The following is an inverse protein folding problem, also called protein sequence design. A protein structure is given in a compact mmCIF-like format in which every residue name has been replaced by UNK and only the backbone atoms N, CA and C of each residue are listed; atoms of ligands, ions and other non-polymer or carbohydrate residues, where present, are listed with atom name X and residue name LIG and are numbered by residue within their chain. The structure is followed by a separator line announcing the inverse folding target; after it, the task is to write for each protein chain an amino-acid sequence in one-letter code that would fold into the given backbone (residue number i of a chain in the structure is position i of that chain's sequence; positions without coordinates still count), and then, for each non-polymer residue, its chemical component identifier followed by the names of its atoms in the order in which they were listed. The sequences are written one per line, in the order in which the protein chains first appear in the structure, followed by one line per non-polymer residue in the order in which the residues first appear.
data_IF_474004740918
#
_entry.id   IF_474004740918
#
_cell.length_a   1.000
_cell.length_b   1.000
_cell.length_c   1.000
_cell.angle_alpha   90.00
_cell.angle_beta   90.00
_cell.angle_gamma   90.00
#
_symmetry.space_group_name_H-M   'P 1'
#
loop_
_entity.id
_entity.type
_entity.pdbx_description
1 polymer ?
#
# COMPACT_ATOMS: atom_id res chain seq x y z
N UNK A 1 3.84 6.25 6.62
CA UNK A 1 4.81 5.12 7.31
C UNK A 1 4.85 3.97 6.26
N UNK A 2 6.13 3.22 6.31
CA UNK A 2 6.07 2.06 5.47
C UNK A 2 6.60 0.94 6.01
N UNK A 3 7.04 -0.25 5.24
CA UNK A 3 7.74 -1.31 5.59
C UNK A 3 9.13 -1.39 4.93
N UNK A 4 10.30 -1.58 5.01
CA UNK A 4 11.39 -1.21 4.05
C UNK A 4 11.63 -2.98 3.93
N UNK A 5 12.28 -3.13 2.86
CA UNK A 5 12.84 -4.73 2.19
C UNK A 5 13.49 -5.27 3.44
N UNK A 6 14.24 -4.80 4.79
CA UNK A 6 14.88 -5.44 5.59
C UNK A 6 13.73 -5.62 6.94
N UNK A 7 12.56 -5.44 6.41
CA UNK A 7 11.52 -5.50 7.64
C UNK A 7 11.32 -4.47 8.49
N UNK A 8 12.74 -3.09 8.57
CA UNK A 8 12.52 -2.25 9.12
C UNK A 8 11.45 -1.13 8.91
N UNK A 9 10.89 -0.26 9.77
CA UNK A 9 9.63 0.70 9.57
C UNK A 9 10.86 2.09 8.99
N UNK A 10 10.46 2.25 8.08
CA UNK A 10 10.13 3.90 7.09
C UNK A 10 9.05 4.99 7.54
N UNK A 11 10.04 6.21 7.87
CA UNK A 11 9.21 7.19 8.38
C UNK A 11 9.17 8.55 7.79
N UNK A 12 7.94 8.91 7.81
CA UNK A 12 8.44 10.44 7.25
C UNK A 12 7.74 11.45 8.06
N UNK A 13 7.84 12.39 8.33
CA UNK A 13 7.77 13.49 9.02
C UNK A 13 7.71 14.81 8.64
N UNK A 14 7.20 15.83 9.02
CA UNK A 14 7.09 17.41 7.79
C UNK A 14 7.06 18.16 9.20
N UNK A 15 7.74 19.38 9.10
CA UNK A 15 8.01 20.70 9.57
C UNK A 15 6.41 21.64 9.34
N UNK A 16 5.50 20.93 8.19
CA UNK A 16 4.74 21.70 8.30
C UNK A 16 3.37 20.81 8.78
N UNK A 17 2.20 21.83 8.67
CA UNK A 17 0.95 20.96 9.69
C UNK A 17 0.07 20.43 7.93
N UNK A 18 0.35 19.49 7.56
CA UNK A 18 -0.71 19.00 6.44
C UNK A 18 -1.77 18.56 7.30
N UNK A 19 -1.86 18.00 8.27
CA UNK A 19 -2.89 17.40 8.94
C UNK A 19 -3.80 18.24 9.36
N UNK A 20 -3.82 19.57 9.49
CA UNK A 20 -4.58 20.88 9.95
C UNK A 20 -4.74 21.53 8.83
N UNK A 21 -3.80 21.85 7.73
CA UNK A 21 -4.29 21.79 6.53
C UNK A 21 -5.20 21.29 5.55
N UNK A 22 -5.65 19.61 5.69
CA UNK A 22 -6.53 18.66 5.25
C UNK A 22 -7.80 19.24 6.17
N UNK A 23 -7.79 18.80 7.07
CA UNK A 23 -8.93 19.10 7.76
C UNK A 23 -9.23 20.61 7.97
N UNK A 24 -8.94 21.39 7.35
CA UNK A 24 -9.18 22.55 6.95
C UNK A 24 -10.55 22.12 5.24
N UNK A 25 -9.88 21.73 4.57
CA UNK A 25 -10.43 21.26 3.43
C UNK A 25 -11.80 20.43 3.12
N UNK A 26 -11.12 19.74 4.30
CA UNK A 26 -12.76 18.56 4.80
C UNK A 26 -13.86 19.59 5.35
N UNK A 27 -13.48 20.33 6.19
CA UNK A 27 -14.80 21.01 7.07
C UNK A 27 -15.51 22.29 6.21
N UNK A 28 -14.70 22.60 4.83
CA UNK A 28 -15.06 23.62 4.04
C UNK A 28 -16.27 22.88 2.90
N UNK A 29 -15.65 21.94 2.75
CA UNK A 29 -16.56 21.02 1.80
C UNK A 29 -18.07 20.58 2.32
N UNK A 30 -18.31 20.87 3.60
CA UNK A 30 -19.47 21.20 4.72
C UNK A 30 -20.17 22.38 4.80
N UNK A 31 -19.26 23.93 4.21
CA UNK A 31 -19.23 24.95 4.40
C UNK A 31 -19.30 25.47 2.87
N UNK A 32 -20.59 24.98 1.90
CA UNK A 32 -20.73 25.45 0.49
C UNK A 32 -19.62 26.64 -0.45
N UNK A 33 -18.73 26.77 0.55
CA UNK A 33 -17.54 27.61 -0.55
C UNK A 33 -16.08 27.42 -0.45
N UNK A 34 -15.39 26.48 -1.05
CA UNK A 34 -14.19 25.94 -1.37
C UNK A 34 -13.35 26.90 -1.39
N UNK A 35 -12.23 26.46 -0.91
CA UNK A 35 -10.48 27.18 -0.75
C UNK A 35 -10.25 27.05 -1.74
N UNK A 36 -10.03 28.77 -2.62
CA UNK A 36 -9.63 28.98 -3.88
C UNK A 36 -8.40 27.88 -3.71
N UNK A 37 -7.92 27.12 -5.29
CA UNK A 37 -6.71 26.22 -4.96
C UNK A 37 -5.28 26.95 -4.77
N UNK A 38 -5.36 28.07 -4.70
CA UNK A 38 -4.08 28.99 -4.73
C UNK A 38 -3.89 29.31 -2.96
N UNK A 39 -4.72 28.99 -2.92
CA UNK A 39 -5.11 29.76 -1.24
C UNK A 39 -3.42 29.49 -0.53
N UNK A 40 -3.00 30.25 0.57
CA UNK A 40 -1.75 30.02 1.21
C UNK A 40 -2.06 29.22 2.15
N UNK A 41 -3.39 28.83 2.73
CA UNK A 41 -3.14 27.85 3.53
C UNK A 41 -3.60 26.18 3.06
N UNK A 42 -3.83 25.98 1.47
CA UNK A 42 -4.18 24.77 1.13
C UNK A 42 -2.89 23.88 1.05
N UNK A 43 -3.35 22.73 1.21
CA UNK A 43 -2.39 21.93 1.49
C UNK A 43 -1.02 21.93 0.53
N UNK A 44 -1.11 22.05 -0.75
CA UNK A 44 -0.15 22.04 -2.06
C UNK A 44 0.39 23.52 -1.32
N UNK A 45 -0.29 24.58 -1.27
CA UNK A 45 0.21 25.74 -0.14
C UNK A 45 1.38 25.65 0.66
N UNK A 46 0.90 24.92 1.17
CA UNK A 46 1.91 24.32 2.51
C UNK A 46 2.77 23.87 2.06
N UNK A 47 2.70 22.02 1.79
CA UNK A 47 3.61 21.60 1.23
C UNK A 47 4.81 21.99 0.41
N UNK A 48 4.36 22.29 -0.56
CA UNK A 48 5.86 23.54 -1.43
C UNK A 48 6.05 24.04 -0.64
N UNK A 49 6.13 24.89 0.76
CA UNK A 49 7.06 25.42 2.02
C UNK A 49 7.90 24.32 2.65
N UNK A 50 7.09 23.02 2.69
CA UNK A 50 7.38 22.26 3.85
C UNK A 50 9.04 21.16 3.67
N UNK A 51 9.73 20.86 4.61
CA UNK A 51 10.60 20.14 4.37
C UNK A 51 9.87 18.41 5.00
N UNK A 52 10.26 17.69 4.51
CA UNK A 52 10.11 16.10 5.12
C UNK A 52 11.32 15.68 5.66
N UNK A 53 11.38 15.42 6.70
CA UNK A 53 12.69 14.30 7.04
C UNK A 53 12.42 12.97 7.14
N UNK A 54 13.26 12.05 7.04
CA UNK A 54 13.38 10.93 6.45
C UNK A 54 13.86 9.76 7.95
N UNK A 55 13.44 8.83 8.54
CA UNK A 55 14.05 7.84 9.33
C UNK A 55 13.51 6.94 8.94
N UNK A 56 14.72 5.66 9.84
CA UNK A 56 14.17 4.33 9.46
C UNK A 56 14.23 3.84 11.10
N UNK A 57 13.22 2.55 11.41
CA UNK A 57 13.08 2.22 12.68
C UNK A 57 13.16 0.65 12.52
N UNK A 58 14.60 0.14 12.90
CA UNK A 58 14.97 -1.52 13.05
C UNK A 58 14.31 -1.91 14.43
N UNK A 59 13.14 -1.39 15.20
CA UNK A 59 12.70 -1.84 16.09
C UNK A 59 13.03 -1.57 17.59
N UNK A 60 14.39 -1.04 17.55
CA UNK A 60 15.00 -0.56 19.29
C UNK A 60 15.43 0.76 18.57
N UNK A 61 16.09 1.12 17.46
CA UNK A 61 17.19 2.63 17.45
C UNK A 61 16.20 2.97 16.27
N UNK A 62 16.29 4.10 16.20
CA UNK A 62 15.92 5.03 15.09
C UNK A 62 17.08 6.16 14.46
N UNK A 63 17.08 5.72 13.32
CA UNK A 63 18.34 6.05 12.28
C UNK A 63 18.00 6.96 11.88
N UNK A 64 18.45 8.19 11.65
CA UNK A 64 18.14 9.57 11.04
C UNK A 64 18.40 9.16 9.42
N UNK A 65 17.79 9.89 8.85
CA UNK A 65 17.45 9.87 7.38
C UNK A 65 17.91 11.43 6.79
N UNK A 66 17.71 11.65 5.22
CA UNK A 66 18.18 13.02 4.81
C UNK A 66 17.03 13.82 5.24
N UNK A 67 17.11 14.83 4.91
CA UNK A 67 15.99 16.22 4.78
C UNK A 67 15.83 16.63 3.39
N UNK A 68 14.57 16.59 2.92
CA UNK A 68 14.26 16.84 1.44
C UNK A 68 13.01 17.82 1.18
N UNK A 69 13.00 18.59 0.22
CA UNK A 69 11.48 19.64 0.04
C UNK A 69 10.50 18.44 0.08
N UNK A 70 9.40 18.83 0.62
CA UNK A 70 8.06 18.10 0.32
C UNK A 70 7.61 17.83 -0.84
N UNK A 71 7.06 19.10 -1.37
CA UNK A 71 6.71 19.36 -3.09
C UNK A 71 5.28 18.60 -3.13
N UNK A 72 4.42 17.52 -2.27
CA UNK A 72 3.42 17.28 -2.34
C UNK A 72 2.58 17.22 -1.05
N UNK A 73 1.38 17.50 -1.16
CA UNK A 73 0.69 16.90 0.48
C UNK A 73 0.30 15.38 0.36
N UNK A 74 0.27 14.57 -0.37
CA UNK A 74 -0.06 13.48 -0.33
C UNK A 74 0.96 12.71 -1.08
N UNK A 75 1.67 11.55 -0.21
CA UNK A 75 2.84 10.58 -0.84
C UNK A 75 2.62 9.75 0.14
N UNK A 76 3.83 8.84 -0.97
CA UNK A 76 3.53 7.33 -0.42
C UNK A 76 5.02 7.20 -0.52
N UNK A 77 5.97 6.35 0.71
CA UNK A 77 7.36 6.07 0.70
C UNK A 77 7.82 4.65 0.22
N UNK A 78 8.49 4.73 -0.22
CA UNK A 78 9.63 3.24 -0.05
C UNK A 78 11.12 3.17 -0.33
N UNK A 79 12.28 2.41 0.36
CA UNK A 79 13.14 2.38 0.22
C UNK A 79 13.77 1.03 -0.62
N UNK A 80 15.01 1.55 -1.21
CA UNK A 80 15.94 0.17 -1.47
C UNK A 80 16.65 -0.34 -0.65
N UNK A 81 17.36 -1.86 -1.01
CA UNK A 81 17.80 -2.25 -0.17
C UNK A 81 19.39 -1.72 -0.10
N UNK A 82 19.55 -0.37 -0.69
CA UNK A 82 21.02 -0.03 -0.76
C UNK A 82 20.78 0.93 0.64
N UNK A 83 19.75 1.60 0.40
CA UNK A 83 19.14 2.81 1.34
C UNK A 83 19.04 4.11 0.71
N UNK A 84 18.66 3.97 -0.85
CA UNK A 84 18.01 5.24 -1.47
C UNK A 84 16.63 4.84 -1.09
N UNK A 85 16.24 6.02 -1.03
CA UNK A 85 14.26 6.29 -1.01
C UNK A 85 13.99 6.80 -1.88
N UNK A 86 12.37 6.37 -2.22
CA UNK A 86 11.65 6.97 -2.62
C UNK A 86 10.39 7.07 -2.42
N UNK A 87 10.32 8.72 -2.75
CA UNK A 87 8.92 9.44 -2.14
C UNK A 87 7.82 9.30 -3.53
N UNK A 88 7.16 9.54 -3.77
CA UNK A 88 5.98 9.87 -4.59
C UNK A 88 4.77 10.03 -4.26
N UNK A 89 4.53 11.64 -4.88
CA UNK A 89 3.17 12.03 -4.47
C UNK A 89 2.20 10.86 -5.13
N UNK A 90 0.80 10.84 -4.80
CA UNK A 90 0.11 9.63 -5.38
C UNK A 90 -0.49 10.07 -6.35
N UNK A 91 -0.50 11.43 -6.50
CA UNK A 91 -1.13 12.08 -7.60
C UNK A 91 -0.17 11.96 -9.00
N UNK A 92 -0.26 11.86 -9.90
CA UNK A 92 0.79 11.93 -11.02
C UNK A 92 0.24 12.22 -12.68
N UNK A 93 -1.14 12.67 -13.09
CA UNK A 93 -0.99 12.64 -14.37
C UNK A 93 -0.81 13.09 -14.95
N UNK A 94 0.34 14.08 -15.33
CA UNK A 94 0.79 14.83 -16.10
C UNK A 94 2.64 14.78 -16.30
N UNK A 95 2.94 15.12 -14.79
CA UNK A 95 4.38 15.07 -14.71
C UNK A 95 4.55 13.88 -13.73
N UNK A 96 6.44 13.49 -13.48
CA UNK A 96 7.46 12.90 -12.63
C UNK A 96 6.67 13.11 -11.31
N UNK A 97 6.07 12.19 -10.73
CA UNK A 97 5.73 12.45 -9.43
C UNK A 97 6.54 11.39 -8.24
N UNK A 98 7.30 10.48 -8.83
CA UNK A 98 8.13 10.03 -7.70
C UNK A 98 9.60 10.62 -7.90
N UNK A 99 10.63 10.95 -6.63
CA UNK A 99 11.80 10.96 -6.70
C UNK A 99 12.45 9.80 -6.14
N UNK A 100 13.70 9.52 -6.79
CA UNK A 100 14.59 8.74 -6.29
C UNK A 100 15.65 9.63 -5.79
N UNK A 101 16.13 9.28 -4.12
CA UNK A 101 16.66 10.36 -3.21
C UNK A 101 17.55 9.31 -2.66
N UNK A 102 18.83 9.72 -2.85
CA UNK A 102 20.39 8.51 -1.92
C UNK A 102 20.52 9.03 -0.60
N UNK A 103 21.02 7.91 -0.42
CA UNK A 103 20.71 7.97 1.01
C UNK A 103 21.46 9.39 1.74
N UNK A 104 21.95 10.33 1.30
CA UNK A 104 22.69 12.09 1.94
C UNK A 104 21.44 12.56 1.31
N UNK A 105 20.27 12.13 0.61
CA UNK A 105 19.29 13.30 0.32
C UNK A 105 19.77 14.05 -1.14
N UNK A 106 20.61 13.67 -1.63
CA UNK A 106 20.70 14.03 -3.10
C UNK A 106 19.91 13.32 -3.98
N UNK A 107 18.87 14.40 -4.63
CA UNK A 107 17.47 13.91 -6.08
C UNK A 107 18.93 13.03 -7.25
N UNK A 108 18.80 11.80 -6.92
CA UNK A 108 18.77 10.89 -8.19
C UNK A 108 18.10 11.01 -9.46
N UNK A 109 17.05 10.89 -9.44
CA UNK A 109 16.27 11.26 -10.44
C UNK A 109 14.80 11.24 -10.13
N UNK A 110 13.87 11.66 -11.08
CA UNK A 110 12.28 11.78 -11.00
C UNK A 110 11.42 10.62 -11.98
N UNK A 111 10.74 9.81 -11.71
CA UNK A 111 9.83 8.69 -12.07
C UNK A 111 8.74 9.14 -12.26
N UNK A 112 7.77 8.82 -13.29
CA UNK A 112 6.86 8.84 -13.83
C UNK A 112 5.93 7.57 -13.00
N UNK A 113 5.18 7.46 -11.90
CA UNK A 113 4.88 5.87 -11.20
C UNK A 113 3.42 5.67 -11.51
N UNK A 114 2.93 6.83 -12.17
CA UNK A 114 1.32 6.71 -12.31
C UNK A 114 0.43 7.53 -11.45
N UNK A 115 -0.77 7.74 -11.66
CA UNK A 115 -2.14 8.76 -11.13
C UNK A 115 -2.08 7.85 -10.28
N UNK A 116 -3.15 8.03 -9.42
CA UNK A 116 -3.66 7.40 -7.88
C UNK A 116 -3.25 6.73 -7.28
N UNK A 117 -1.48 6.44 -7.02
CA UNK A 117 -0.86 5.31 -6.38
C UNK A 117 -1.68 5.41 -4.97
N UNK A 118 -1.72 4.30 -4.39
CA UNK A 118 -2.50 3.94 -3.44
C UNK A 118 -1.23 2.92 -2.55
N UNK A 119 -0.56 2.09 -3.60
CA UNK A 119 0.78 1.31 -2.95
C UNK A 119 2.14 1.76 -4.00
N UNK A 120 2.74 1.48 -2.76
CA UNK A 120 4.68 1.69 -3.54
C UNK A 120 5.45 0.84 -2.49
N UNK A 121 5.96 0.21 -3.08
CA UNK A 121 7.43 -1.08 -2.82
C UNK A 121 8.45 -1.42 -3.78
N UNK A 122 9.90 -1.39 -3.19
CA UNK A 122 10.57 -2.11 -4.10
C UNK A 122 10.78 -3.05 -3.19
N UNK A 123 11.53 -4.49 -4.24
CA UNK A 123 11.98 -5.73 -4.16
C UNK A 123 13.58 -5.73 -3.52
N UNK A 124 14.29 -7.03 -3.31
CA UNK A 124 15.67 -6.79 -3.05
C UNK A 124 16.33 -6.95 -4.85
N UNK A 125 15.99 -6.63 -5.82
CA UNK A 125 16.45 -6.67 -7.25
C UNK A 125 15.96 -5.00 -7.51
N UNK A 126 15.90 -4.08 -6.60
CA UNK A 126 15.62 -2.69 -7.24
C UNK A 126 14.27 -2.62 -7.88
N UNK A 127 13.39 -3.34 -8.32
CA UNK A 127 12.23 -3.47 -9.03
C UNK A 127 11.36 -2.14 -8.24
N UNK A 128 10.30 -1.40 -8.77
CA UNK A 128 9.51 -0.18 -8.25
C UNK A 128 7.98 -1.15 -8.52
N UNK A 129 7.31 -1.60 -7.55
CA UNK A 129 6.08 -2.38 -7.35
C UNK A 129 5.20 -0.83 -7.20
N UNK A 130 4.38 -0.65 -7.73
CA UNK A 130 2.80 0.47 -7.72
C UNK A 130 1.86 -0.42 -7.58
N UNK A 131 1.01 -0.05 -7.08
CA UNK A 131 -0.54 -0.79 -6.74
C UNK A 131 -1.32 1.18 -7.03
N UNK A 132 -2.36 0.77 -7.60
CA UNK A 132 -3.01 2.28 -7.76
C UNK A 132 -4.70 1.85 -7.45
N UNK A 133 -5.27 3.14 -6.88
CA UNK A 133 -6.96 3.40 -6.78
C UNK A 133 -7.61 3.25 -8.21
N UNK A 134 -8.88 2.78 -8.44
CA UNK A 134 -9.37 2.88 -9.55
C UNK A 134 -9.62 4.22 -10.24
N UNK A 135 -9.77 5.85 -9.70
CA UNK A 135 -9.39 6.59 -10.45
C UNK A 135 -8.29 6.23 -11.15
N UNK A 136 -6.91 5.76 -11.21
CA UNK A 136 -6.15 5.97 -11.51
C UNK A 136 -5.92 5.02 -12.88
N UNK A 137 -6.53 4.18 -12.59
CA UNK A 137 -6.60 2.85 -13.79
C UNK A 137 -6.79 3.11 -15.35
N UNK A 138 -7.86 3.84 -15.39
CA UNK A 138 -7.84 5.02 -16.54
C UNK A 138 -6.93 5.67 -17.03
N UNK A 139 -6.48 6.46 -16.20
CA UNK A 139 -5.32 7.21 -16.67
C UNK A 139 -4.40 6.48 -17.17
N UNK A 140 -4.04 5.33 -16.20
CA UNK A 140 -2.44 5.10 -16.38
C UNK A 140 -2.56 4.08 -17.74
N UNK A 141 -3.81 3.33 -17.81
CA UNK A 141 -3.85 3.07 -19.30
C UNK A 141 -3.62 3.17 -20.54
N UNK A 142 -4.05 4.72 -20.51
CA UNK A 142 -3.80 5.52 -21.68
C UNK A 142 -2.05 5.93 -21.99
N UNK A 143 -1.63 5.62 -20.66
CA UNK A 143 -0.62 5.92 -20.81
C UNK A 143 0.58 4.98 -20.89
N UNK A 144 0.29 3.70 -20.79
CA UNK A 144 1.10 2.58 -20.33
C UNK A 144 0.71 1.45 -21.65
N UNK A 145 -0.46 2.00 -22.04
CA UNK A 145 -0.64 1.07 -23.27
C UNK A 145 -0.02 -0.35 -24.17
N UNK A 146 1.03 0.19 -24.46
CA UNK A 146 2.35 -0.58 -24.82
C UNK A 146 2.90 -1.89 -23.95
N UNK A 147 2.86 -1.64 -22.99
CA UNK A 147 3.32 -2.46 -21.83
C UNK A 147 2.20 -3.36 -20.24
N UNK A 148 0.82 -2.34 -20.66
CA UNK A 148 -0.73 -3.47 -19.78
C UNK A 148 -1.16 -3.45 -21.05
N UNK A 149 -1.03 -4.94 -20.67
CA UNK A 149 -2.42 -5.87 -21.47
C UNK A 149 -3.47 -5.05 -21.31
N UNK A 150 -5.06 -5.34 -21.63
CA UNK A 150 -5.92 -4.07 -21.37
C UNK A 150 -7.26 -4.76 -20.37
N UNK A 151 -6.43 -6.27 -20.26
CA UNK A 151 -6.65 -6.29 -18.58
C UNK A 151 -6.83 -5.59 -17.28
N UNK A 152 -7.30 -4.91 -16.75
CA UNK A 152 -7.20 -3.89 -16.06
C UNK A 152 -6.25 -4.28 -14.75
N UNK A 153 -5.41 -3.95 -15.51
CA UNK A 153 -3.55 -4.31 -14.33
C UNK A 153 -4.27 -2.43 -13.37
N UNK A 154 -4.16 -3.45 -12.16
CA UNK A 154 -4.20 -2.74 -10.76
C UNK A 154 -3.07 -2.12 -10.21
N UNK A 155 -1.90 -2.82 -10.59
CA UNK A 155 -0.39 -3.21 -10.55
C UNK A 155 0.12 -3.51 -10.96
N UNK A 156 1.83 -2.60 -11.31
CA UNK A 156 2.62 -2.64 -12.48
C UNK A 156 4.53 -2.96 -11.67
N UNK A 157 5.26 -3.39 -12.62
CA UNK A 157 6.39 -3.04 -11.99
C UNK A 157 7.49 -2.03 -12.60
N UNK A 158 8.05 -1.28 -12.20
CA UNK A 158 9.21 -0.57 -13.09
C UNK A 158 10.84 -1.13 -12.53
N UNK A 159 11.43 -0.93 -13.48
CA UNK A 159 12.93 -0.80 -12.97
C UNK A 159 13.06 0.55 -11.94
N UNK A 160 14.75 -0.01 -11.31
CA UNK A 160 15.18 0.75 -10.80
C UNK A 160 15.17 2.14 -11.66
N UNK A 161 15.48 2.56 -12.51
CA UNK A 161 15.25 3.62 -13.69
C UNK A 161 13.89 4.54 -13.62
N UNK A 162 12.78 3.75 -13.71
CA UNK A 162 11.34 3.72 -13.67
C UNK A 162 10.87 3.49 -15.15
N UNK A 163 11.31 2.77 -15.50
CA UNK A 163 10.84 2.01 -17.27
C UNK A 163 10.29 0.87 -16.31
N UNK A 164 9.18 1.15 -17.59
CA UNK A 164 7.94 0.30 -16.88
C UNK A 164 8.29 -1.90 -17.72
N UNK A 165 8.23 -2.40 -16.63
CA UNK A 165 8.66 -3.70 -16.80
C UNK A 165 6.99 -4.63 -17.54
N UNK A 166 7.00 -5.26 -18.43
CA UNK A 166 5.62 -5.74 -18.51
C UNK A 166 5.59 -6.85 -17.75
N UNK A 167 3.89 -6.93 -17.36
CA UNK A 167 3.09 -7.68 -16.69
C UNK A 167 2.24 -8.41 -17.66
N UNK A 168 2.35 -9.96 -17.16
CA UNK A 168 1.34 -10.86 -18.27
C UNK A 168 -0.20 -10.30 -17.86
N UNK A 169 -1.15 -11.17 -18.86
CA UNK A 169 -2.31 -10.33 -18.73
C UNK A 169 -2.87 -11.04 -17.45
N UNK A 170 -3.98 -10.78 -16.74
CA UNK A 170 -4.68 -10.99 -15.80
C UNK A 170 -5.68 -11.53 -16.10
N UNK A 171 -6.15 -13.28 -16.08
CA UNK A 171 -7.47 -13.97 -16.60
C UNK A 171 -8.53 -13.15 -16.26
N UNK A 172 -9.33 -13.30 -16.97
CA UNK A 172 -10.98 -12.53 -17.19
C UNK A 172 -11.59 -13.12 -15.72
N UNK A 173 -11.34 -14.06 -15.78
CA UNK A 173 -12.06 -15.14 -14.60
C UNK A 173 -11.40 -14.65 -13.27
N UNK A 174 -10.80 -13.68 -13.05
CA UNK A 174 -10.15 -13.21 -11.84
C UNK A 174 -11.08 -12.47 -11.86
N UNK A 175 -11.87 -11.83 -12.52
CA UNK A 175 -12.98 -10.70 -11.81
C UNK A 175 -13.23 -9.55 -12.48
N UNK A 176 -13.61 -8.37 -12.44
CA UNK A 176 -13.38 -7.21 -12.14
C UNK A 176 -12.62 -6.46 -11.33
N UNK A 177 -11.44 -6.12 -11.91
CA UNK A 177 -10.41 -5.35 -10.88
C UNK A 177 -10.21 -4.13 -10.90
N UNK A 178 -10.42 -3.60 -9.76
CA UNK A 178 -10.22 -2.53 -9.30
C UNK A 178 -9.74 -2.55 -8.29
N UNK A 179 -9.28 -0.94 -7.54
CA UNK A 179 -8.43 -0.34 -6.14
C UNK A 179 -7.51 -1.81 -5.99
N UNK A 180 -6.40 -1.41 -6.29
CA UNK A 180 -5.56 -2.10 -5.02
C UNK A 180 -5.56 -2.02 -3.46
N UNK A 181 -6.52 -2.95 -2.93
CA UNK A 181 -6.92 -3.01 -1.70
C UNK A 181 -5.84 -3.23 -0.31
N UNK A 182 -4.87 -4.31 -0.87
CA UNK A 182 -3.88 -4.98 -0.58
C UNK A 182 -2.77 -5.30 -1.10
N UNK A 183 -1.30 -4.69 -1.02
CA UNK A 183 -0.14 -5.48 -1.62
C UNK A 183 0.81 -5.62 -0.99
N UNK A 184 1.98 -6.56 -0.82
CA UNK A 184 3.15 -6.96 -0.70
C UNK A 184 3.95 -7.21 -1.58
N UNK A 185 5.64 -7.15 -1.40
CA UNK A 185 6.45 -7.25 -2.25
C UNK A 185 7.33 -8.64 -1.71
N UNK A 186 7.31 -9.45 -2.53
CA UNK A 186 8.07 -10.50 -2.11
C UNK A 186 9.56 -10.82 -2.85
N UNK A 187 10.02 -11.86 -2.65
CA UNK A 187 11.32 -11.65 -3.15
C UNK A 187 10.98 -12.05 -4.55
N UNK A 188 9.93 -12.70 -5.39
CA UNK A 188 9.83 -13.48 -6.60
C UNK A 188 8.63 -12.19 -7.33
N UNK A 189 8.41 -11.15 -6.51
CA UNK A 189 7.41 -10.49 -7.29
C UNK A 189 6.33 -9.87 -6.27
N UNK A 190 4.98 -9.39 -6.49
CA UNK A 190 4.50 -8.34 -5.67
C UNK A 190 3.23 -9.66 -5.72
N UNK A 191 1.86 -9.36 -4.82
CA UNK A 191 1.11 -10.26 -4.24
C UNK A 191 0.03 -9.26 -4.22
N UNK A 192 -0.78 -8.91 -4.88
CA UNK A 192 -2.06 -7.81 -5.05
C UNK A 192 -3.52 -8.56 -4.81
N UNK A 193 -4.69 -8.13 -3.59
CA UNK A 193 -5.22 -8.21 -3.69
C UNK A 193 -6.52 -6.70 -4.19
N UNK A 194 -7.05 -6.94 -5.25
CA UNK A 194 -8.08 -5.88 -5.83
C UNK A 194 -9.24 -6.14 -5.09
N UNK A 195 -10.02 -4.91 -5.53
CA UNK A 195 -11.20 -4.92 -5.32
C UNK A 195 -11.37 -5.18 -6.91
N UNK A 196 -13.11 -5.80 -7.08
CA UNK A 196 -14.15 -6.16 -6.46
C UNK A 196 -14.22 -7.22 -5.92
N UNK A 197 -13.61 -8.41 -6.80
CA UNK A 197 -13.98 -9.74 -6.39
C UNK A 197 -12.83 -10.64 -5.52
N UNK A 198 -11.90 -9.63 -4.88
CA UNK A 198 -10.88 -9.90 -4.03
C UNK A 198 -9.92 -11.17 -4.33
N UNK A 199 -10.04 -11.34 -5.40
CA UNK A 199 -8.66 -12.38 -6.40
C UNK A 199 -7.48 -12.42 -5.59
N UNK A 200 -6.80 -13.09 -4.75
CA UNK A 200 -4.89 -13.06 -4.59
C UNK A 200 -4.34 -13.30 -5.87
N UNK A 201 -3.81 -12.01 -6.70
CA UNK A 201 -3.22 -12.61 -7.56
C UNK A 201 -1.43 -12.09 -7.39
N UNK A 202 -0.47 -12.86 -8.36
CA UNK A 202 0.71 -12.85 -8.08
C UNK A 202 1.64 -12.52 -9.61
N UNK A 203 1.94 -11.48 -9.36
CA UNK A 203 2.79 -10.51 -10.38
C UNK A 203 4.40 -10.86 -10.17
N UNK A 204 4.37 -11.29 -11.23
CA UNK A 204 6.14 -11.53 -11.64
C UNK A 204 6.10 -10.77 -12.93
N UNK A 205 6.86 -9.59 -13.57
CA UNK A 205 8.21 -9.36 -14.57
C UNK A 205 7.90 -10.38 -16.02
N UNK A 206 7.48 -10.46 -16.68
CA UNK A 206 7.76 -11.06 -17.63
C UNK A 206 7.07 -12.58 -18.13
N UNK A 207 6.06 -12.41 -16.90
CA UNK A 207 5.64 -13.71 -16.75
C UNK A 207 3.84 -13.88 -16.31
N UNK A 208 3.03 -14.94 -16.99
CA UNK A 208 2.17 -14.99 -16.54
C UNK A 208 1.24 -14.78 -15.15
N UNK A 209 0.21 -13.83 -14.85
CA UNK A 209 -0.33 -13.34 -13.46
C UNK A 209 -0.48 -14.88 -13.05
N UNK A 210 -0.48 -15.46 -11.65
CA UNK A 210 -0.80 -16.50 -10.99
C UNK A 210 -2.17 -15.45 -10.32
N UNK A 211 -3.07 -16.83 -10.15
CA UNK A 211 -3.97 -16.14 -9.58
C UNK A 211 -4.88 -17.09 -8.69
N UNK A 212 -5.84 -16.63 -7.32
CA UNK A 212 -7.07 -17.97 -6.69
C UNK A 212 -7.92 -16.78 -6.49
N UNK A 213 -8.86 -17.58 -6.15
CA UNK A 213 -10.33 -17.13 -5.99
C UNK A 213 -10.04 -17.13 -4.19
N UNK A 214 -10.71 -15.93 -3.61
CA UNK A 214 -10.60 -15.57 -2.22
C UNK A 214 -12.07 -14.79 -2.07
N UNK A 215 -12.58 -15.63 -0.99
CA UNK A 215 -14.16 -15.41 -0.19
C UNK A 215 -13.77 -14.41 1.08
N UNK A 216 -12.05 -13.65 0.79
CA UNK A 216 -12.17 -13.01 2.00
C UNK A 216 -12.15 -11.41 1.55
N UNK A 217 -13.13 -10.37 1.84
CA UNK A 217 -13.19 -9.28 1.29
C UNK A 217 -12.56 -8.11 2.48
N UNK A 218 -12.61 -6.78 2.00
CA UNK A 218 -11.99 -5.71 2.63
C UNK A 218 -10.21 -6.20 2.92
N UNK A 219 -9.76 -7.22 2.49
CA UNK A 219 -8.31 -7.35 2.69
C UNK A 219 -7.73 -5.95 2.53
N UNK A 220 -6.75 -5.58 3.53
CA UNK A 220 -5.97 -4.17 3.57
C UNK A 220 -4.55 -4.71 3.91
N UNK A 221 -4.05 -6.30 4.19
CA UNK A 221 -2.66 -6.43 3.79
C UNK A 221 -2.67 -7.79 3.95
N UNK A 222 -1.39 -7.90 3.30
CA UNK A 222 -0.98 -9.63 2.79
C UNK A 222 0.35 -9.41 3.23
N UNK A 223 0.60 -11.01 3.71
CA UNK A 223 2.01 -11.64 4.01
C UNK A 223 2.01 -12.83 3.70
N UNK A 224 3.32 -13.54 2.27
CA UNK A 224 2.97 -14.76 1.90
C UNK A 224 4.42 -15.19 2.10
N UNK A 225 4.31 -16.93 2.20
CA UNK A 225 5.94 -17.47 2.14
C UNK A 225 5.61 -18.04 0.18
N UNK A 226 4.52 -17.96 -0.53
CA UNK A 226 4.06 -18.68 -1.25
C UNK A 226 3.20 -19.13 -1.94
N UNK A 227 2.81 -20.60 -0.34
CA UNK A 227 2.49 -21.61 -0.25
C UNK A 227 1.22 -21.20 1.18
N UNK A 228 1.80 -20.28 1.78
CA UNK A 228 0.26 -20.09 2.91
C UNK A 228 0.50 -18.16 2.86
N UNK A 229 -0.60 -17.68 2.92
CA UNK A 229 -0.72 -16.31 3.38
C UNK A 229 -1.96 -15.90 4.82
N UNK A 230 -1.06 -14.98 5.23
CA UNK A 230 -1.87 -13.96 6.41
C UNK A 230 -2.30 -12.92 5.48
N UNK A 231 -3.59 -12.69 5.61
CA UNK A 231 -4.58 -12.05 5.29
C UNK A 231 -5.44 -11.09 6.03
N UNK A 232 -4.86 -10.09 6.45
CA UNK A 232 -5.60 -8.58 7.49
C UNK A 232 -6.88 -7.86 6.89
N UNK A 233 -7.49 -7.60 7.52
CA UNK A 233 -8.70 -6.49 7.70
C UNK A 233 -9.66 -7.24 6.91
N UNK A 234 -10.91 -6.50 6.88
CA UNK A 234 -12.23 -6.89 6.47
C UNK A 234 -12.87 -5.66 6.66
N UNK A 235 -14.29 -6.02 6.44
CA UNK A 235 -15.50 -4.93 6.85
C UNK A 235 -16.38 -5.32 7.92
N UNK A 236 -16.75 -3.87 8.59
CA UNK A 236 -17.68 -4.02 9.67
C UNK A 236 -17.02 -5.00 10.78
N UNK A 237 -17.28 -6.19 11.54
CA UNK A 237 -16.93 -6.90 12.47
C UNK A 237 -15.71 -7.56 12.05
N UNK A 238 -15.20 -8.02 10.60
CA UNK A 238 -13.88 -8.41 10.01
C UNK A 238 -12.84 -7.03 10.40
N UNK A 239 -13.23 -6.25 10.69
CA UNK A 239 -11.76 -4.77 10.15
C UNK A 239 -10.63 -5.65 11.08
N UNK A 240 -11.05 -6.05 12.05
CA UNK A 240 -10.00 -6.64 13.14
C UNK A 240 -9.27 -8.32 12.57
N UNK A 241 -9.64 -8.57 12.03
CA UNK A 241 -9.16 -9.74 11.23
C UNK A 241 -7.87 -9.92 10.88
N UNK A 242 -7.18 -11.41 10.80
CA UNK A 242 -5.83 -11.95 10.43
C UNK A 242 -6.65 -13.16 10.21
N UNK A 243 -6.88 -13.70 8.71
CA UNK A 243 -6.60 -14.63 8.16
C UNK A 243 -5.22 -15.92 8.19
N UNK A 244 -5.26 -17.11 8.66
CA UNK A 244 -4.37 -18.01 7.35
C UNK A 244 -4.76 -18.58 6.62
N UNK A 245 -4.51 -18.54 5.49
CA UNK A 245 -5.09 -19.10 4.45
C UNK A 245 -3.60 -19.82 3.51
N UNK A 246 -4.71 -21.31 2.85
CA UNK A 246 -3.34 -21.67 2.29
C UNK A 246 -3.55 -21.54 0.53
N UNK A 247 -2.47 -21.42 -0.20
CA UNK A 247 -2.69 -21.15 -1.49
C UNK A 247 -2.57 -22.51 -2.07
N UNK A 248 -3.27 -23.44 -3.03
CA UNK A 248 -3.47 -24.69 -3.19
C UNK A 248 -3.29 -24.06 -4.85
N UNK A 249 -2.42 -25.51 -5.24
CA UNK A 249 -2.14 -25.36 -6.82
C UNK A 249 -1.37 -24.55 -7.58
N UNK A 250 -1.25 -24.24 -8.73
CA UNK A 250 -0.35 -23.13 -9.53
C UNK A 250 -0.91 -21.56 -9.70
N UNK A 251 -2.13 -21.48 -9.09
CA UNK A 251 -2.53 -20.24 -9.20
C UNK A 251 -3.22 -19.49 -10.08
N UNK A 252 -4.36 -20.91 -11.05
CA UNK A 252 -4.68 -20.67 -11.99
C UNK A 252 -6.26 -20.77 -11.97
N UNK A 253 -6.86 -19.82 -10.94
CA UNK A 253 -8.18 -19.52 -9.90
C UNK A 253 -8.87 -20.75 -8.81
N UNK A 254 -7.93 -21.74 -8.65
CA UNK A 254 -8.09 -22.28 -7.31
C UNK A 254 -8.83 -21.53 -6.03
N UNK A 255 -9.79 -22.18 -5.28
CA UNK A 255 -9.98 -21.50 -4.04
C UNK A 255 -8.77 -21.31 -3.13
N UNK A 256 -8.44 -20.23 -1.96
CA UNK A 256 -7.76 -20.18 -1.17
C UNK A 256 -8.44 -20.92 -0.03
N UNK A 257 -7.53 -22.11 0.76
CA UNK A 257 -8.47 -22.46 1.89
C UNK A 257 -8.03 -21.93 3.10
N UNK A 258 -8.85 -21.69 3.63
CA UNK A 258 -8.84 -20.81 5.29
C UNK A 258 -8.24 -21.76 6.06
N UNK A 259 -7.45 -21.90 6.35
CA UNK A 259 -6.79 -22.65 8.01
C UNK A 259 -7.23 -22.44 9.27
N UNK A 260 -7.08 -20.78 9.73
CA UNK A 260 -7.17 -20.22 10.81
C UNK A 260 -8.00 -18.85 10.64
N UNK A 261 -8.21 -18.12 11.85
CA UNK A 261 -9.06 -16.89 11.67
C UNK A 261 -8.73 -16.59 13.46
N UNK A 262 -8.26 -15.27 13.53
CA UNK A 262 -8.07 -14.20 14.90
C UNK A 262 -8.43 -13.21 14.72
N UNK A 263 -8.11 -12.02 15.82
CA UNK A 263 -8.14 -10.62 15.70
C UNK A 263 -6.82 -10.01 16.02
N UNK A 264 -6.90 -9.00 15.71
CA UNK A 264 -5.60 -8.21 15.59
C UNK A 264 -5.52 -7.66 17.06
N UNK A 265 -4.58 -7.68 18.22
CA UNK A 265 -4.38 -7.55 19.56
C UNK A 265 -4.69 -5.82 19.66
N UNK A 266 -4.93 -4.71 18.57
CA UNK A 266 -5.13 -3.57 19.32
C UNK A 266 -6.36 -2.99 18.42
N UNK A 267 -7.01 -3.46 17.63
CA UNK A 267 -7.98 -2.30 17.20
C UNK A 267 -9.22 -2.53 17.87
N UNK A 268 -9.41 -1.69 19.17
CA UNK A 268 -10.58 -1.57 19.85
C UNK A 268 -11.72 -0.65 18.99
N UNK A 269 -12.90 -1.37 19.56
CA UNK A 269 -14.54 -0.79 18.81
C UNK A 269 -14.69 0.39 19.18
N UNK A 270 -15.21 1.50 18.43
CA UNK A 270 -15.41 2.67 18.38
C UNK A 270 -17.15 2.72 19.14
N UNK A 271 -17.39 2.85 20.27
CA UNK A 271 -18.84 2.67 20.31
C UNK A 271 -20.22 3.84 19.35
N UNK A 272 -20.95 3.43 18.77
CA UNK A 272 -22.16 3.90 18.27
C UNK A 272 -22.35 5.27 18.65
N UNK A 273 -22.12 6.44 18.69
CA UNK A 273 -22.86 7.45 18.77
C UNK A 273 -24.05 7.55 17.82
N UNK A 274 -25.08 7.63 18.27
CA UNK A 274 -25.99 7.90 17.34
C UNK A 274 -26.87 8.85 16.13
N UNK A 275 -25.91 8.65 15.22
CA UNK A 275 -26.04 9.95 14.03
C UNK A 275 -25.30 9.64 13.21
N UNK A 276 -25.52 9.46 11.68
CA UNK A 276 -24.95 8.92 10.39
C UNK A 276 -24.69 7.24 10.45
N UNK A 277 -25.54 6.41 9.98
CA UNK A 277 -25.88 4.88 10.25
C UNK A 277 -25.83 4.25 8.64
N UNK A 278 -25.70 5.41 7.57
CA UNK A 278 -25.49 5.00 6.08
C UNK A 278 -24.43 5.31 5.07
N UNK A 279 -23.41 5.70 5.70
CA UNK A 279 -22.05 5.86 4.73
C UNK A 279 -21.20 5.84 6.24
N UNK A 280 -20.76 5.52 7.35
CA UNK A 280 -20.02 5.41 8.43
C UNK A 280 -19.81 4.08 8.91
N UNK A 281 -20.30 3.10 8.40
CA UNK A 281 -20.06 1.32 8.93
C UNK A 281 -18.20 1.17 8.47
N UNK A 282 -17.62 2.06 7.65
CA UNK A 282 -16.55 1.58 7.46
C UNK A 282 -15.28 2.31 8.30
N UNK A 283 -16.19 3.81 9.18
CA UNK A 283 -15.23 4.20 10.17
C UNK A 283 -15.42 3.66 11.91
N UNK A 284 -15.75 2.77 11.86
CA UNK A 284 -16.53 1.73 13.29
C UNK A 284 -15.09 1.58 13.73
N UNK A 285 -13.82 1.49 13.16
CA UNK A 285 -12.93 1.09 13.46
C UNK A 285 -11.12 2.33 13.64
N UNK A 286 -10.53 2.10 14.78
CA UNK A 286 -9.54 3.10 15.19
C UNK A 286 -8.90 2.41 13.81
N UNK A 287 -8.36 2.94 13.63
CA UNK A 287 -7.57 2.60 12.37
C UNK A 287 -6.00 2.53 12.43
N UNK A 288 -5.31 1.34 12.51
CA UNK A 288 -3.66 1.27 12.94
C UNK A 288 -2.90 2.57 12.37
N UNK A 289 -2.22 2.79 12.96
CA UNK A 289 -0.69 4.04 12.15
C UNK A 289 -0.34 3.00 10.71
N UNK A 290 -0.03 1.68 11.31
CA UNK A 290 0.19 0.97 9.69
C UNK A 290 -0.56 -0.35 9.85
N UNK A 291 -1.03 -1.19 8.66
CA UNK A 291 -1.35 -2.20 8.69
C UNK A 291 -0.52 -3.05 7.74
N UNK A 292 0.26 -3.75 7.26
CA UNK A 292 1.21 -3.66 6.13
C UNK A 292 1.77 -4.92 5.83
N UNK A 293 2.20 -6.05 4.90
CA UNK A 293 2.82 -6.56 5.05
C UNK A 293 4.35 -6.67 3.86
N UNK A 294 5.14 -7.07 3.89
CA UNK A 294 6.09 -7.35 3.84
C UNK A 294 6.79 -8.87 3.43
N UNK A 295 6.86 -9.01 2.48
CA UNK A 295 7.14 -10.93 2.40
C UNK A 295 6.17 -11.46 3.13
N UNK A 296 7.12 -12.67 3.25
CA UNK A 296 6.30 -13.27 4.51
C UNK A 296 6.33 -13.30 6.13
N UNK A 297 6.39 -11.68 6.15
CA UNK A 297 6.04 -10.70 7.76
C UNK A 297 4.75 -9.89 7.61
N UNK A 298 3.52 -9.99 8.17
CA UNK A 298 2.59 -8.90 8.72
C UNK A 298 3.26 -8.18 9.68
N UNK A 299 3.14 -6.92 9.20
CA UNK A 299 3.52 -5.55 10.36
C UNK A 299 2.09 -4.72 10.89
N UNK A 300 2.00 -4.61 12.15
CA UNK A 300 1.12 -3.64 12.81
C UNK A 300 1.78 -2.54 14.13
N UNK A 301 1.59 -1.54 13.28
CA UNK A 301 1.55 -0.65 14.38
C UNK A 301 0.37 0.11 15.01
N UNK A 302 0.39 0.36 16.34
CA UNK A 302 -1.09 0.78 17.05
C UNK A 302 -0.15 1.33 18.24
N UNK A 303 -0.83 2.41 18.75
CA UNK A 303 -0.34 2.81 20.41
C UNK A 303 1.35 2.79 20.69
N UNK A 304 1.84 3.17 19.79
CA UNK A 304 3.39 2.91 19.78
C UNK A 304 3.87 1.49 20.17
N UNK A 305 3.10 0.65 19.57
CA UNK A 305 3.62 -0.69 19.89
C UNK A 305 3.24 -0.93 18.09
N UNK A 306 4.58 -1.49 17.89
CA UNK A 306 4.96 -2.52 16.71
C UNK A 306 4.93 -4.16 16.82
N UNK A 307 3.95 -4.32 16.28
CA UNK A 307 3.97 -6.18 15.97
C UNK A 307 4.34 -6.46 14.63
N UNK A 308 4.66 -7.96 14.87
CA UNK A 308 5.18 -8.48 13.88
C UNK A 308 4.43 -10.36 13.74
N UNK A 309 3.89 -11.02 12.42
CA UNK A 309 3.54 -11.59 12.63
C UNK A 309 4.61 -12.27 11.06
N UNK A 310 5.31 -13.76 11.40
CA UNK A 310 5.55 -14.32 10.29
C UNK A 310 4.81 -15.49 9.76
N UNK A 311 4.34 -15.36 8.42
CA UNK A 311 3.29 -16.82 8.03
C UNK A 311 4.10 -18.34 8.97
N UNK A 312 4.97 -18.29 8.73
CA UNK A 312 5.51 -19.65 9.02
C UNK A 312 5.46 -19.72 10.94
N UNK A 313 5.45 -18.91 11.45
CA UNK A 313 5.16 -19.41 12.43
C UNK A 313 3.56 -19.44 13.16
N UNK A 314 2.85 -18.94 11.80
CA UNK A 314 1.33 -19.07 11.57
C UNK A 314 1.09 -20.24 11.77
N UNK A 315 2.03 -20.77 11.02
CA UNK A 315 1.38 -22.13 9.99
C UNK A 315 2.23 -23.01 11.34
N UNK A 316 3.23 -23.00 12.15
CA UNK A 316 3.80 -24.17 12.95
C UNK A 316 2.79 -24.31 14.42
N UNK A 317 2.05 -22.85 14.81
CA UNK A 317 1.16 -22.95 15.68
C UNK A 317 0.20 -23.70 15.88
N UNK A 318 -0.48 -24.45 14.27
CA UNK A 318 -1.52 -25.02 13.89
C UNK A 318 -0.93 -26.77 14.25
N UNK A 319 0.13 -26.82 13.74
CA UNK A 319 0.57 -28.32 14.02
C UNK A 319 1.05 -28.49 14.96
N UNK A 320 1.02 -27.54 16.35
CA UNK A 320 1.51 -27.98 17.62
C UNK A 320 -0.15 -28.18 18.74
N UNK A 321 -1.37 -28.22 17.92
CA UNK A 321 -2.39 -28.56 18.59
C UNK A 321 -3.02 -29.62 18.73
#
# INVERSE_FOLDING_TARGET
MTVLPDGSLGLLGTNVDLAGAWARVRLQLEESEPLAADSAEGPQSVAARGIARLWRFDGTTLHDGPRVPLESPSLVLAGFPDGRWLIAATNGRHEPNGRLIAPDGMLLARLHLGDAIEYLGVDSVDRIWVGWFDEGISHNMDRFRENIDHTAVVATCFDANGAMLPIGPVPGDAGFLADVNAMTVSEDGAWVCPYTEYPLLHLRPGQPVRWWRNKLSGVEAIATDGHHALLAGGFGDDAARIALVELGGDGQGEEVRMLASWRLPLVDRVPLGHEHASLAEHLIWERPALLAGRGDVLHLVQDDIWHSWRVENAVEALGRT
#
